data_IF_279123390970
#
_entry.id   IF_279123390970
#
_cell.length_a   1.000
_cell.length_b   1.000
_cell.length_c   1.000
_cell.angle_alpha   90.00
_cell.angle_beta   90.00
_cell.angle_gamma   90.00
#
_symmetry.space_group_name_H-M   'P 1'
#
loop_
_entity.id
_entity.type
_entity.pdbx_description
1 polymer ?
#
# COMPACT_ATOMS: atom_id res chain seq x y z
N UNK A 1 -4.77 -1.69 7.64
CA UNK A 1 -4.68 -0.61 6.78
C UNK A 1 -4.51 -1.15 5.24
N UNK A 2 -5.56 -1.00 4.47
CA UNK A 2 -5.33 -1.70 3.56
C UNK A 2 -4.51 -1.16 2.16
N UNK A 3 -3.91 -1.78 1.24
CA UNK A 3 -3.47 -1.10 0.50
C UNK A 3 -4.48 -1.20 -1.22
N UNK A 4 -4.55 -0.48 -1.54
CA UNK A 4 -5.46 0.18 -3.09
C UNK A 4 -4.40 -0.52 -4.27
N UNK A 5 -5.24 -1.26 -4.92
CA UNK A 5 -4.35 -1.63 -6.43
C UNK A 5 -3.30 -1.03 -7.25
N UNK A 6 -3.63 0.43 -7.03
CA UNK A 6 -2.82 1.55 -7.51
C UNK A 6 -1.51 1.87 -6.60
N UNK A 7 -1.86 1.56 -5.90
CA UNK A 7 -0.55 1.54 -4.68
C UNK A 7 0.48 0.60 -4.72
N UNK A 8 -0.17 -0.79 -4.84
CA UNK A 8 0.39 -1.86 -5.30
C UNK A 8 0.75 -1.67 -6.85
N UNK A 9 0.31 -1.50 -7.80
CA UNK A 9 0.91 -1.48 -9.04
C UNK A 9 2.40 -0.24 -8.70
N UNK A 10 2.31 1.02 -8.79
CA UNK A 10 3.26 1.81 -7.87
C UNK A 10 4.33 0.99 -7.43
N UNK A 11 4.33 0.50 -6.07
CA UNK A 11 5.55 -0.48 -5.43
C UNK A 11 6.15 -1.44 -6.14
N UNK A 12 5.51 -1.85 -6.77
CA UNK A 12 6.29 -2.84 -8.15
C UNK A 12 7.00 -2.31 -8.86
N UNK A 13 6.31 -0.84 -9.48
CA UNK A 13 7.42 -0.45 -10.69
C UNK A 13 8.26 0.40 -9.83
N UNK A 14 8.79 0.40 -8.51
CA UNK A 14 9.89 1.04 -8.36
C UNK A 14 11.28 -0.14 -7.32
N UNK A 15 10.58 -1.15 -8.07
CA UNK A 15 11.50 -2.81 -7.44
C UNK A 15 12.59 -2.91 -8.64
N UNK A 16 13.72 -3.29 -8.91
CA UNK A 16 14.13 -4.31 -9.94
C UNK A 16 13.71 -5.56 -9.94
N UNK A 17 13.84 -6.32 -11.08
CA UNK A 17 13.48 -7.42 -10.85
C UNK A 17 14.20 -8.75 -9.53
N UNK A 18 15.08 -8.25 -9.57
CA UNK A 18 16.07 -9.10 -8.05
C UNK A 18 15.37 -8.52 -6.96
N UNK A 19 14.88 -7.35 -6.70
CA UNK A 19 14.80 -6.81 -5.40
C UNK A 19 12.97 -7.52 -5.53
N UNK A 20 12.28 -7.21 -6.21
CA UNK A 20 10.77 -8.08 -6.58
C UNK A 20 11.10 -9.61 -5.88
N UNK A 21 12.00 -10.04 -6.30
CA UNK A 21 12.29 -11.64 -6.22
C UNK A 21 12.53 -11.68 -4.53
N UNK A 22 13.18 -10.88 -4.38
CA UNK A 22 13.40 -10.96 -2.81
C UNK A 22 12.32 -10.56 -2.12
N UNK A 23 11.77 -9.89 -2.01
CA UNK A 23 10.64 -9.17 -1.63
C UNK A 23 9.19 -10.29 -1.74
N UNK A 24 8.84 -10.91 -2.38
CA UNK A 24 8.32 -12.23 -2.71
C UNK A 24 8.84 -13.70 -2.09
N UNK A 25 9.68 -13.54 -1.75
CA UNK A 25 10.39 -14.73 -1.03
C UNK A 25 10.39 -14.27 0.24
N UNK A 26 10.26 -13.03 0.43
CA UNK A 26 10.66 -12.79 2.20
C UNK A 26 8.74 -12.45 2.39
N UNK A 27 8.56 -12.27 2.24
CA UNK A 27 6.46 -11.75 1.83
C UNK A 27 6.01 -13.53 1.80
N UNK A 28 6.28 -14.29 1.65
CA UNK A 28 6.11 -15.67 1.42
C UNK A 28 6.49 -16.64 2.67
N UNK A 29 7.49 -16.10 3.55
CA UNK A 29 7.63 -16.57 4.43
C UNK A 29 6.46 -16.34 5.72
N UNK A 30 6.57 -16.45 6.56
CA UNK A 30 5.47 -16.25 7.92
C UNK A 30 6.50 -15.21 8.76
N UNK A 31 5.90 -14.29 9.60
CA UNK A 31 6.99 -13.55 10.09
C UNK A 31 7.76 -13.87 11.27
N UNK A 32 8.73 -13.80 11.28
CA UNK A 32 9.82 -14.55 12.79
C UNK A 32 9.19 -14.04 14.05
N UNK A 33 9.35 -14.47 15.02
CA UNK A 33 8.87 -14.11 15.91
C UNK A 33 10.23 -12.97 16.48
N UNK A 34 9.30 -11.43 16.66
CA UNK A 34 10.49 -10.84 17.12
C UNK A 34 11.24 -11.27 18.45
N UNK A 35 10.94 -12.24 19.04
CA UNK A 35 11.69 -12.96 20.35
C UNK A 35 12.42 -14.00 19.64
N UNK A 36 12.88 -14.52 18.96
CA UNK A 36 13.64 -15.52 18.24
C UNK A 36 14.23 -14.39 16.94
N UNK A 37 14.03 -13.26 16.91
CA UNK A 37 14.94 -12.47 15.73
C UNK A 37 16.24 -11.63 17.36
N UNK A 38 15.48 -11.44 18.35
CA UNK A 38 16.55 -10.73 19.51
C UNK A 38 17.13 -11.94 20.18
N UNK A 39 16.83 -13.23 19.81
CA UNK A 39 17.32 -14.33 20.20
C UNK A 39 18.58 -14.65 19.51
N UNK A 40 18.49 -14.36 18.18
CA UNK A 40 19.89 -14.46 17.02
C UNK A 40 20.63 -13.75 17.23
N UNK A 41 20.21 -12.38 17.68
CA UNK A 41 21.10 -11.28 17.63
C UNK A 41 21.80 -11.54 18.89
N UNK A 42 21.96 -12.29 19.73
CA UNK A 42 22.71 -12.91 20.99
C UNK A 42 24.60 -12.66 20.73
N UNK A 43 25.04 -12.24 21.26
CA UNK A 43 26.37 -11.81 20.76
C UNK A 43 26.78 -13.55 20.84
N UNK A 44 26.48 -14.89 21.54
CA UNK A 44 27.07 -15.90 20.69
C UNK A 44 26.12 -16.87 19.38
N UNK A 45 25.82 -15.70 18.80
CA UNK A 45 25.26 -16.61 17.30
C UNK A 45 25.74 -15.54 16.28
N UNK A 46 26.73 -14.94 16.46
CA UNK A 46 27.51 -13.66 15.89
C UNK A 46 28.28 -14.29 14.96
N UNK A 47 28.48 -15.73 14.15
CA UNK A 47 28.63 -15.85 12.88
C UNK A 47 28.74 -15.22 12.10
N UNK A 48 29.57 -14.43 11.03
CA UNK A 48 29.24 -14.16 10.11
C UNK A 48 29.16 -15.16 9.33
N UNK A 49 27.82 -15.38 8.87
CA UNK A 49 27.86 -16.26 7.91
C UNK A 49 28.01 -15.28 6.09
N UNK A 50 28.77 -15.20 5.44
CA UNK A 50 28.91 -14.65 4.77
C UNK A 50 27.84 -15.11 3.78
N UNK A 51 26.79 -14.88 3.79
CA UNK A 51 25.17 -15.38 3.01
C UNK A 51 26.23 -15.65 1.23
N UNK A 52 25.88 -17.45 1.24
CA UNK A 52 25.90 -18.08 0.16
C UNK A 52 25.19 -17.06 -1.04
N UNK A 53 25.95 -16.57 -2.05
CA UNK A 53 25.93 -16.23 -3.60
C UNK A 53 24.69 -17.19 -4.08
N UNK A 54 23.12 -17.30 -4.56
CA UNK A 54 22.36 -18.34 -5.01
C UNK A 54 22.72 -17.83 -6.66
N UNK A 55 22.77 -18.67 -7.08
CA UNK A 55 22.76 -18.50 -8.50
C UNK A 55 21.79 -17.71 -9.42
N UNK A 56 22.25 -16.85 -10.39
CA UNK A 56 21.10 -16.22 -11.31
C UNK A 56 20.22 -17.20 -11.91
N UNK A 57 18.95 -16.53 -11.96
CA UNK A 57 17.82 -17.17 -12.86
C UNK A 57 17.79 -16.24 -14.04
N UNK A 58 18.54 -15.90 -14.54
CA UNK A 58 18.33 -14.94 -15.98
C UNK A 58 17.01 -15.57 -16.71
N UNK A 59 15.01 -14.97 -16.38
CA UNK A 59 14.59 -15.19 -17.29
C UNK A 59 13.17 -15.02 -17.43
N UNK A 60 12.82 -14.12 -16.15
CA UNK A 60 11.62 -13.65 -15.52
C UNK A 60 11.19 -12.23 -15.43
N UNK A 61 11.86 -11.73 -16.22
CA UNK A 61 12.06 -9.77 -15.98
C UNK A 61 9.97 -9.47 -15.92
N UNK A 62 9.47 -10.57 -16.81
CA UNK A 62 8.32 -9.75 -16.41
C UNK A 62 7.38 -10.53 -15.31
N UNK A 63 7.78 -11.79 -15.13
CA UNK A 63 6.86 -12.61 -14.34
C UNK A 63 7.00 -12.02 -12.98
N UNK A 64 7.96 -11.47 -12.33
CA UNK A 64 8.31 -11.63 -10.79
C UNK A 64 7.20 -10.17 -10.22
N UNK A 65 6.98 -9.24 -11.30
CA UNK A 65 5.97 -7.87 -11.13
C UNK A 65 4.23 -8.77 -10.80
N UNK A 66 3.93 -9.26 -11.93
CA UNK A 66 2.83 -9.77 -11.96
C UNK A 66 2.65 -10.58 -10.65
N UNK A 67 3.58 -11.95 -10.26
CA UNK A 67 3.33 -12.35 -9.41
C UNK A 67 3.31 -11.72 -7.84
N UNK A 68 4.13 -10.82 -8.55
CA UNK A 68 4.24 -9.56 -6.44
C UNK A 68 2.75 -9.16 -6.70
N UNK A 69 2.26 -8.27 -7.66
CA UNK A 69 0.89 -7.59 -7.68
C UNK A 69 -0.14 -8.81 -7.08
N UNK A 70 -0.41 -10.04 -7.86
CA UNK A 70 -1.31 -10.93 -7.38
C UNK A 70 -1.06 -11.35 -5.94
N UNK A 71 -0.27 -11.70 -5.80
CA UNK A 71 0.46 -12.08 -4.25
C UNK A 71 0.04 -11.18 -3.34
N UNK A 72 -0.16 -9.10 -3.01
CA UNK A 72 0.08 -8.62 -3.14
C UNK A 72 -1.90 -8.56 -2.79
N UNK A 73 -2.56 -8.65 -3.83
CA UNK A 73 -3.69 -7.73 -3.95
C UNK A 73 -4.63 -9.29 -3.46
N UNK A 74 -3.93 -11.17 -3.30
CA UNK A 74 -4.77 -12.09 -2.72
C UNK A 74 -4.75 -12.21 -1.43
N UNK A 75 -3.47 -11.25 -0.76
CA UNK A 75 -3.36 -11.22 0.54
C UNK A 75 -3.29 -9.72 1.66
N UNK A 76 -3.74 -9.11 0.95
CA UNK A 76 -3.37 -7.41 1.27
C UNK A 76 -4.46 -7.10 1.68
N UNK A 77 -5.47 -7.28 1.58
CA UNK A 77 -6.78 -7.39 2.69
C UNK A 77 -6.65 -7.76 4.03
N UNK A 78 -5.42 -8.58 4.28
CA UNK A 78 -5.29 -9.23 5.43
C UNK A 78 -3.96 -8.59 5.97
N UNK A 79 -2.85 -7.83 5.25
CA UNK A 79 -1.46 -7.78 4.83
C UNK A 79 -1.57 -5.83 5.67
N UNK A 80 -1.36 -5.63 6.66
CA UNK A 80 -0.98 -4.48 7.53
C UNK A 80 0.06 -3.58 6.78
N UNK A 81 -0.10 -2.39 5.80
CA UNK A 81 1.34 -1.50 5.57
C UNK A 81 2.50 -1.99 6.63
N UNK A 82 2.36 -1.49 7.65
CA UNK A 82 3.27 -2.51 8.76
C UNK A 82 4.17 -3.61 8.34
N UNK A 83 3.40 -4.69 8.15
CA UNK A 83 4.51 -5.91 7.31
C UNK A 83 5.12 -5.57 6.71
N UNK A 84 4.40 -4.65 5.45
CA UNK A 84 4.65 -4.81 4.11
C UNK A 84 6.64 -3.68 3.88
N UNK A 85 5.97 -2.77 4.78
CA UNK A 85 7.16 -1.70 4.99
C UNK A 85 8.25 -2.22 6.00
N UNK A 86 8.09 -3.07 7.14
CA UNK A 86 9.36 -4.24 7.84
C UNK A 86 9.90 -4.98 6.36
N UNK A 87 8.95 -5.69 5.87
CA UNK A 87 9.46 -6.38 4.48
C UNK A 87 10.53 -5.82 3.83
N UNK A 88 10.12 -4.39 3.06
CA UNK A 88 11.05 -3.44 2.26
C UNK A 88 11.90 -3.11 3.11
N UNK A 89 11.99 -2.83 4.10
CA UNK A 89 13.69 -2.57 5.65
C UNK A 89 14.28 -3.64 5.44
N UNK A 90 13.89 -4.81 5.57
CA UNK A 90 14.72 -6.12 5.66
C UNK A 90 15.48 -6.39 3.79
N UNK A 91 15.27 -6.06 2.97
CA UNK A 91 15.53 -6.16 1.85
C UNK A 91 16.03 -4.93 1.44
N UNK A 92 16.39 -3.61 2.09
CA UNK A 92 17.31 -2.68 1.70
C UNK A 92 16.12 -1.51 1.61
N UNK A 93 15.26 -1.67 0.99
CA UNK A 93 14.14 -0.55 0.00
C UNK A 93 13.53 0.21 1.32
N UNK A 94 14.19 0.58 2.14
CA UNK A 94 13.78 1.93 3.28
C UNK A 94 13.09 2.76 2.52
N UNK A 95 13.79 3.22 1.49
CA UNK A 95 12.89 4.55 0.21
C UNK A 95 12.22 4.20 0.17
N UNK A 96 11.82 2.96 -0.83
CA UNK A 96 9.96 3.02 -1.09
C UNK A 96 9.50 2.93 0.24
N UNK A 97 9.88 2.01 0.97
CA UNK A 97 9.06 2.01 2.50
C UNK A 97 8.39 3.44 3.31
N UNK A 98 9.51 4.46 2.99
CA UNK A 98 8.54 5.72 3.37
C UNK A 98 7.42 6.67 2.44
N UNK A 99 8.03 6.23 0.97
CA UNK A 99 7.68 6.97 -0.43
C UNK A 99 6.26 6.44 -0.37
N UNK A 100 6.00 5.14 -0.05
CA UNK A 100 5.09 4.25 -0.25
C UNK A 100 3.89 5.06 1.12
N UNK A 101 4.33 5.39 2.18
CA UNK A 101 3.66 5.56 3.63
C UNK A 101 3.22 7.17 2.99
N UNK A 102 4.08 7.84 2.61
CA UNK A 102 4.04 9.29 2.24
C UNK A 102 2.73 9.50 0.82
N UNK A 103 2.42 8.58 0.34
CA UNK A 103 1.38 8.11 -1.02
C UNK A 103 -0.04 7.73 -0.41
N UNK A 104 0.02 6.99 0.80
CA UNK A 104 -0.58 6.26 1.13
C UNK A 104 -1.76 7.30 1.89
N UNK A 105 -0.73 8.31 2.49
CA UNK A 105 -1.39 9.47 3.15
C UNK A 105 -2.11 10.70 2.24
N UNK A 106 -1.02 11.02 1.36
CA UNK A 106 -1.74 11.84 0.64
C UNK A 106 -3.08 11.30 -0.49
N UNK A 107 -2.95 9.99 -0.85
CA UNK A 107 -4.34 9.51 -1.34
C UNK A 107 -5.35 9.62 -0.33
N UNK A 108 -5.24 9.36 1.05
CA UNK A 108 -6.28 9.01 1.79
C UNK A 108 -6.82 10.99 2.11
N UNK A 109 -5.31 12.11 2.10
CA UNK A 109 -6.03 13.13 2.21
C UNK A 109 -7.26 13.60 0.73
N UNK A 110 -6.52 13.21 -0.29
CA UNK A 110 -7.58 13.37 -1.65
C UNK A 110 -8.97 12.91 -1.83
N UNK A 111 -8.75 11.57 -1.28
CA UNK A 111 -9.86 10.94 -1.30
C UNK A 111 -11.30 11.75 -0.10
N UNK A 112 -10.54 12.17 1.12
CA UNK A 112 -11.06 12.91 1.70
C UNK A 112 -11.47 14.48 1.56
N UNK A 113 -10.58 15.06 0.45
CA UNK A 113 -11.30 16.51 0.41
C UNK A 113 -12.56 15.98 -1.26
N UNK A 114 -12.32 14.98 -1.87
CA UNK A 114 -13.31 14.87 -3.15
C UNK A 114 -14.64 14.79 -2.24
N UNK A 115 -14.78 13.85 -0.66
CA UNK A 115 -15.78 13.16 -0.40
C UNK A 115 -16.19 14.66 0.28
N UNK A 116 -15.55 15.38 0.63
CA UNK A 116 -16.25 16.94 0.91
C UNK A 116 -16.63 17.71 0.31
N UNK A 117 -15.74 17.79 -1.24
CA UNK A 117 -16.98 18.70 -2.16
C UNK A 117 -17.87 18.05 -2.71
N UNK A 118 -18.20 16.74 -2.77
CA UNK A 118 -19.41 15.85 -3.23
C UNK A 118 -20.42 15.95 -2.43
N UNK A 119 -19.78 15.94 -0.90
CA UNK A 119 -20.99 16.35 -0.23
C UNK A 119 -21.57 17.68 -0.25
N UNK A 120 -20.53 18.71 -0.26
CA UNK A 120 -20.99 20.08 -0.37
C UNK A 120 -21.89 20.52 -1.64
N UNK A 121 -21.37 19.71 -2.97
CA UNK A 121 -22.52 20.34 -4.25
C UNK A 121 -23.40 19.36 -3.88
N UNK A 122 -24.18 18.08 -3.07
CA UNK A 122 -25.21 18.10 -2.93
C UNK A 122 -25.93 18.35 -2.02
N UNK A 123 -25.09 19.21 -0.81
CA UNK A 123 -26.06 20.17 -0.03
C UNK A 123 -26.39 21.11 -0.26
N UNK A 124 -25.66 21.46 -1.69
CA UNK A 124 -26.13 22.95 -2.67
C UNK A 124 -27.53 22.70 -3.67
N UNK A 125 -27.47 21.65 -3.97
CA UNK A 125 -28.63 21.08 -4.96
C UNK A 125 -29.55 20.83 -4.15
N UNK A 126 -29.58 20.61 -3.04
CA UNK A 126 -30.57 19.98 -1.88
C UNK A 126 -31.26 21.81 -1.71
N UNK A 127 -30.28 22.76 -1.54
CA UNK A 127 -31.18 23.93 -1.54
C UNK A 127 -31.31 24.25 -2.07
N UNK A 128 -30.58 24.80 -3.38
CA UNK A 128 -31.08 24.99 -4.39
C UNK A 128 -32.94 24.73 -4.85
N UNK A 129 -32.89 23.66 -4.70
CA UNK A 129 -34.01 22.63 -4.82
C UNK A 129 -35.78 23.39 -4.47
N UNK A 130 -35.26 23.28 -2.67
CA UNK A 130 -35.92 24.11 -2.00
C UNK A 130 -36.18 25.17 -2.24
N UNK A 131 -35.32 26.50 -2.43
CA UNK A 131 -35.67 27.76 -2.52
C UNK A 131 -36.59 27.54 -4.08
N UNK A 132 -36.25 27.04 -4.80
CA UNK A 132 -37.03 26.76 -6.16
C UNK A 132 -38.63 26.46 -5.91
N UNK A 133 -38.84 25.30 -4.76
CA UNK A 133 -40.27 24.95 -4.37
C UNK A 133 -40.86 26.07 -3.60
N UNK A 134 -40.03 26.41 -2.79
CA UNK A 134 -40.78 27.99 -2.10
C UNK A 134 -41.25 29.15 -3.18
N UNK A 135 -40.28 29.34 -3.96
CA UNK A 135 -40.69 30.62 -5.11
C UNK A 135 -41.79 30.11 -6.37
N UNK A 136 -41.86 28.64 -6.45
CA UNK A 136 -43.50 28.71 -6.79
C UNK A 136 -44.56 28.47 -6.16
N UNK A 137 -44.55 27.82 -4.85
CA UNK A 137 -45.63 27.94 -3.77
C UNK A 137 -46.10 29.65 -3.46
N UNK A 138 -45.33 30.51 -3.86
CA UNK A 138 -45.41 31.74 -3.39
C UNK A 138 -46.40 32.48 -4.86
N UNK A 139 -46.05 32.19 -5.59
CA UNK A 139 -46.33 32.51 -7.02
C UNK A 139 -47.77 31.63 -7.73
N UNK A 140 -48.37 31.01 -6.75
CA UNK A 140 -49.65 30.08 -6.67
C UNK A 140 -50.45 30.56 -5.78
N UNK A 141 -50.07 31.66 -5.00
CA UNK A 141 -50.95 32.47 -3.78
C UNK A 141 -51.25 33.95 -4.26
N UNK A 142 -51.12 34.21 -4.84
CA UNK A 142 -51.16 35.53 -5.63
C UNK A 142 -52.50 35.67 -6.75
#
# INVERSE_FOLDING_TARGET
>A
EDLGSHQLQRLVDLLTVYECEELVMTLSNPEENIFDQLSRLSEEMNQLRLSSRTPRHADKESHCHSVLIDWLQTHGEQMYYDRLSRTLQQIGRTDIAIEMGKNINQDKTLAMQRYVEEYHEQVNKIASQLVHTQAEETSHKK
#
